data_IF_704254565702
#
_entry.id   IF_704254565702
#
_cell.length_a   1.000
_cell.length_b   1.000
_cell.length_c   1.000
_cell.angle_alpha   90.00
_cell.angle_beta   90.00
_cell.angle_gamma   90.00
#
_symmetry.space_group_name_H-M   'P 1'
#
loop_
_entity.id
_entity.type
_entity.pdbx_description
1 polymer ?
#
# COMPACT_ATOMS: atom_id res chain seq x y z
N UNK A 1 16.11 -7.09 21.27
CA UNK A 1 17.58 -6.69 20.44
C UNK A 1 17.48 -5.33 21.55
N UNK A 2 18.29 -4.47 21.44
CA UNK A 2 17.87 -3.38 21.99
C UNK A 2 17.55 -2.26 21.66
N UNK A 3 16.42 -1.21 22.38
CA UNK A 3 15.93 -0.23 21.91
C UNK A 3 17.42 0.83 20.96
N UNK A 4 16.84 1.58 19.68
CA UNK A 4 17.74 2.24 18.90
C UNK A 4 17.50 3.83 19.63
N UNK A 5 18.31 4.75 19.64
CA UNK A 5 18.19 6.15 20.30
C UNK A 5 18.54 6.96 18.93
N UNK A 6 17.79 7.21 18.36
CA UNK A 6 17.90 8.51 17.61
C UNK A 6 18.31 9.83 17.60
N UNK A 7 19.37 10.53 17.64
CA UNK A 7 20.39 11.49 17.64
C UNK A 7 20.49 12.23 16.76
N UNK A 8 20.14 11.89 15.28
CA UNK A 8 20.57 13.22 14.40
C UNK A 8 19.35 12.53 12.94
N UNK A 9 19.46 13.48 11.97
CA UNK A 9 18.49 13.33 11.07
C UNK A 9 18.99 12.47 10.21
N UNK A 10 20.26 12.27 10.23
CA UNK A 10 21.11 10.86 9.29
C UNK A 10 20.84 9.56 9.83
N UNK A 11 20.33 9.30 10.87
CA UNK A 11 20.14 8.24 11.57
C UNK A 11 18.61 7.70 11.34
N UNK A 12 17.91 8.57 11.66
CA UNK A 12 16.20 9.09 11.22
C UNK A 12 16.24 8.54 9.92
N UNK A 13 16.85 9.25 8.95
CA UNK A 13 16.47 8.84 7.30
C UNK A 13 16.74 7.14 7.42
N UNK A 14 18.03 6.58 7.73
CA UNK A 14 18.52 5.30 7.91
C UNK A 14 17.29 3.96 8.75
N UNK A 15 16.56 4.52 9.44
CA UNK A 15 15.33 4.50 10.25
C UNK A 15 14.54 4.27 9.05
N UNK A 16 14.04 5.21 8.93
CA UNK A 16 12.81 5.82 7.27
C UNK A 16 13.69 4.47 6.33
N UNK A 17 14.28 4.21 6.02
CA UNK A 17 14.66 3.07 5.13
C UNK A 17 14.60 2.02 5.56
N UNK A 18 14.95 1.47 6.73
CA UNK A 18 14.73 0.04 7.58
C UNK A 18 13.54 -0.27 7.68
N UNK A 19 12.20 1.10 7.99
CA UNK A 19 11.17 0.82 7.96
C UNK A 19 10.18 0.14 6.57
N UNK A 20 11.04 -0.03 5.62
CA UNK A 20 10.56 -0.51 3.86
C UNK A 20 10.46 -2.29 4.26
N UNK A 21 11.22 -2.15 5.15
CA UNK A 21 11.67 -4.13 5.35
C UNK A 21 11.19 -4.40 6.53
N UNK A 22 11.16 -3.65 7.71
CA UNK A 22 10.47 -4.01 8.96
C UNK A 22 9.42 -3.02 9.20
N UNK A 23 8.87 -3.20 10.53
CA UNK A 23 7.44 -2.11 11.36
C UNK A 23 8.92 -1.61 12.01
N UNK A 24 8.74 -0.33 12.05
CA UNK A 24 9.58 0.92 12.74
C UNK A 24 8.57 1.24 14.10
N UNK A 25 9.09 1.40 14.70
CA UNK A 25 8.59 2.04 16.23
C UNK A 25 9.03 2.98 16.83
N UNK A 26 8.91 4.37 16.62
CA UNK A 26 9.22 5.59 17.48
C UNK A 26 8.56 5.69 18.68
N UNK A 27 9.11 5.83 19.39
CA UNK A 27 8.73 6.42 21.12
C UNK A 27 9.75 7.88 21.37
N UNK A 28 8.76 9.13 20.98
CA UNK A 28 9.40 10.32 21.25
C UNK A 28 9.01 10.16 23.04
N UNK A 29 10.13 10.93 23.33
CA UNK A 29 10.10 10.86 24.95
C UNK A 29 11.50 12.34 25.35
N UNK A 30 11.33 12.58 26.65
CA UNK A 30 12.25 13.46 27.03
C UNK A 30 11.97 12.97 28.66
N UNK A 31 13.64 13.41 28.80
CA UNK A 31 13.96 12.99 30.51
C UNK A 31 13.28 13.52 31.41
N UNK A 32 12.33 14.55 31.62
CA UNK A 32 11.40 15.22 32.69
C UNK A 32 10.42 14.02 32.38
N UNK A 33 9.91 13.43 31.28
CA UNK A 33 8.75 12.92 31.25
C UNK A 33 8.89 11.51 32.10
N UNK A 34 7.93 12.10 33.57
CA UNK A 34 7.55 11.03 34.36
C UNK A 34 6.72 9.63 33.71
N UNK A 35 5.80 10.05 32.49
CA UNK A 35 4.89 9.09 31.88
C UNK A 35 5.92 8.24 31.45
N UNK A 36 6.87 8.97 30.39
CA UNK A 36 7.72 7.98 29.44
C UNK A 36 8.73 6.98 30.40
N UNK A 37 9.08 7.25 31.79
CA UNK A 37 10.00 6.43 32.95
C UNK A 37 9.37 5.19 32.85
N UNK A 38 7.98 5.54 33.41
CA UNK A 38 7.17 4.23 33.46
C UNK A 38 6.95 3.28 32.48
N UNK A 39 6.69 3.85 31.21
CA UNK A 39 6.64 2.86 29.91
C UNK A 39 7.65 2.14 29.50
N UNK A 40 8.77 2.55 29.18
CA UNK A 40 10.50 2.48 29.40
C UNK A 40 10.55 0.97 29.51
N UNK A 41 10.59 0.46 30.64
CA UNK A 41 10.89 -0.84 31.14
C UNK A 41 10.04 -1.92 30.32
N UNK A 42 8.62 -1.61 29.71
CA UNK A 42 7.67 -2.34 29.24
C UNK A 42 8.41 -2.47 27.85
N UNK A 43 8.63 -0.87 27.01
CA UNK A 43 9.27 -0.71 25.43
C UNK A 43 10.57 -1.52 25.43
N UNK A 44 11.35 -1.25 26.50
CA UNK A 44 12.51 -2.68 26.36
C UNK A 44 12.27 -4.01 26.71
N UNK A 45 11.20 -4.61 27.02
CA UNK A 45 10.98 -5.85 27.03
C UNK A 45 10.55 -6.08 25.59
N UNK A 46 9.58 -5.00 25.15
CA UNK A 46 8.61 -5.67 24.06
C UNK A 46 9.73 -5.53 22.96
N UNK A 47 10.68 -4.99 22.97
CA UNK A 47 11.79 -4.67 22.06
C UNK A 47 13.07 -5.85 22.17
N UNK A 48 12.81 -6.49 23.03
CA UNK A 48 13.56 -7.93 23.44
C UNK A 48 12.89 -8.95 23.04
N UNK A 49 11.73 -9.28 23.23
CA UNK A 49 10.43 -9.76 23.06
C UNK A 49 10.49 -10.19 21.22
N UNK A 50 10.31 -8.55 20.45
CA UNK A 50 9.86 -8.88 18.81
C UNK A 50 10.87 -8.80 18.25
N UNK A 51 11.62 -9.58 17.58
CA UNK A 51 13.17 -9.56 17.13
C UNK A 51 13.26 -8.84 15.28
N UNK A 52 11.82 -9.14 14.84
CA UNK A 52 11.34 -8.37 13.83
C UNK A 52 10.89 -7.32 13.51
N UNK A 53 10.81 -6.32 14.46
CA UNK A 53 10.48 -4.80 14.93
C UNK A 53 11.22 -4.04 15.17
N UNK A 54 11.84 -3.12 14.75
CA UNK A 54 12.75 -2.46 14.83
C UNK A 54 11.89 -0.91 16.22
N UNK A 55 12.19 -1.14 17.56
CA UNK A 55 12.31 -0.09 18.53
C UNK A 55 13.41 0.95 18.36
N UNK A 56 12.80 2.37 18.42
CA UNK A 56 13.72 3.23 19.10
C UNK A 56 13.24 4.52 19.49
N UNK A 57 13.56 5.51 19.71
CA UNK A 57 13.40 5.73 20.67
C UNK A 57 14.20 7.73 20.17
N UNK A 58 13.10 8.81 20.66
CA UNK A 58 13.66 10.32 19.90
C UNK A 58 13.79 10.79 21.07
N UNK A 59 14.85 11.42 21.65
CA UNK A 59 14.47 12.56 23.08
C UNK A 59 14.17 14.16 21.76
N UNK A 60 13.12 14.39 22.38
CA UNK A 60 12.42 15.84 21.44
C UNK A 60 13.41 17.24 21.79
N UNK A 61 13.79 16.75 23.32
CA UNK A 61 14.76 18.83 23.64
C UNK A 61 16.08 18.15 22.70
N UNK A 62 16.50 16.77 22.71
CA UNK A 62 17.66 17.06 21.60
C UNK A 62 17.54 16.71 20.22
N UNK A 63 16.23 16.46 19.66
CA UNK A 63 15.81 16.16 18.06
C UNK A 63 14.65 17.03 18.16
N UNK A 64 14.45 18.43 18.49
CA UNK A 64 13.51 18.99 18.23
C UNK A 64 13.00 19.42 16.23
N UNK A 65 13.94 19.02 15.93
CA UNK A 65 13.34 19.27 14.48
C UNK A 65 12.43 18.16 13.72
N UNK A 66 13.43 16.79 14.25
CA UNK A 66 12.63 15.46 13.90
C UNK A 66 11.50 14.71 14.75
N UNK A 67 11.46 15.97 15.86
CA UNK A 67 10.10 16.08 16.76
C UNK A 67 9.22 16.98 15.88
N UNK A 68 9.24 18.01 15.74
CA UNK A 68 8.43 18.78 14.51
C UNK A 68 8.26 18.46 12.93
N UNK A 69 8.76 17.54 12.46
CA UNK A 69 8.54 17.21 11.15
C UNK A 69 7.96 16.17 11.50
N UNK A 70 7.81 15.05 13.04
CA UNK A 70 7.23 14.08 13.17
C UNK A 70 5.48 14.35 13.90
N UNK A 71 5.32 15.79 14.17
CA UNK A 71 4.28 16.43 14.48
C UNK A 71 3.91 16.19 15.90
N UNK A 72 5.21 16.00 16.53
CA UNK A 72 5.03 15.32 18.23
C UNK A 72 4.69 16.87 19.18
N UNK A 73 3.28 16.65 19.69
CA UNK A 73 2.99 17.84 20.70
C UNK A 73 3.08 17.40 22.16
N UNK A 74 3.16 16.27 22.37
CA UNK A 74 3.44 15.69 24.28
C UNK A 74 4.16 13.98 23.87
N UNK A 75 4.32 13.65 25.50
CA UNK A 75 5.28 12.85 25.43
C UNK A 75 4.41 11.90 26.86
N UNK A 76 5.02 10.51 26.67
CA UNK A 76 5.34 10.06 25.36
C UNK A 76 4.13 9.88 24.20
N UNK A 77 5.17 10.16 22.75
CA UNK A 77 3.95 10.03 21.49
C UNK A 77 4.85 8.57 21.12
N UNK A 78 3.93 7.86 20.17
CA UNK A 78 4.32 6.48 19.70
C UNK A 78 4.10 6.59 17.88
N UNK A 79 4.30 6.30 16.92
CA UNK A 79 4.51 6.35 15.96
C UNK A 79 5.03 5.17 15.22
N UNK A 80 4.36 4.34 14.11
CA UNK A 80 4.26 2.71 13.63
C UNK A 80 4.78 3.38 12.35
N UNK A 81 6.13 3.37 12.01
CA UNK A 81 6.42 3.36 10.66
C UNK A 81 6.51 1.63 9.55
N UNK A 82 6.01 1.74 8.35
CA UNK A 82 6.06 1.04 7.46
C UNK A 82 6.56 1.57 5.88
N UNK A 83 7.36 0.96 5.11
CA UNK A 83 7.83 1.87 4.01
C UNK A 83 7.44 2.97 3.68
N UNK A 84 8.28 3.66 4.89
CA UNK A 84 8.69 5.03 5.30
C UNK A 84 7.34 6.06 5.31
N UNK A 85 6.17 5.51 5.64
CA UNK A 85 4.79 6.09 6.47
C UNK A 85 4.42 5.92 7.62
N UNK A 86 3.90 7.02 8.35
CA UNK A 86 3.50 6.55 9.21
C UNK A 86 1.94 6.03 9.26
N UNK A 87 2.15 4.61 10.02
CA UNK A 87 1.00 3.78 9.92
C UNK A 87 -0.32 3.97 11.10
N UNK A 88 0.42 4.64 12.13
CA UNK A 88 -0.32 4.50 13.40
C UNK A 88 0.56 5.20 14.44
N UNK A 89 -0.21 6.73 15.06
CA UNK A 89 0.04 7.17 16.29
C UNK A 89 -0.58 7.46 17.06
N UNK A 90 -0.15 7.19 18.45
CA UNK A 90 -0.67 7.56 19.86
C UNK A 90 0.04 8.23 20.90
N UNK A 91 -0.37 8.94 21.74
CA UNK A 91 0.14 9.74 23.19
C UNK A 91 -0.52 9.10 24.18
N UNK A 92 0.51 9.62 25.19
CA UNK A 92 0.37 8.52 26.28
C UNK A 92 1.05 7.53 26.93
N UNK A 93 1.11 7.16 27.91
CA UNK A 93 2.03 5.69 28.41
C UNK A 93 1.27 4.87 29.03
N UNK A 94 0.44 3.78 27.55
CA UNK A 94 -0.70 2.87 27.87
C UNK A 94 0.06 1.92 26.80
N UNK A 95 0.44 0.71 28.03
CA UNK A 95 0.94 -0.23 27.48
C UNK A 95 0.05 -1.52 26.25
N UNK A 96 -1.74 -0.93 26.99
CA UNK A 96 -2.37 -2.01 26.36
C UNK A 96 -2.53 -1.44 24.91
N UNK A 97 -2.53 -0.38 24.34
CA UNK A 97 -2.30 -0.03 22.87
C UNK A 97 -1.26 0.13 22.85
N UNK A 98 -0.26 0.37 23.27
CA UNK A 98 0.85 -0.26 22.43
C UNK A 98 0.90 -1.71 22.03
N UNK A 99 0.76 -2.40 23.08
CA UNK A 99 0.98 -4.43 22.61
C UNK A 99 -0.23 -4.08 21.52
N UNK A 100 -1.43 -3.65 21.57
CA UNK A 100 -2.97 -3.68 20.60
C UNK A 100 -2.33 -3.66 19.18
N UNK A 101 -1.48 -2.06 19.11
CA UNK A 101 -0.84 -1.62 17.97
C UNK A 101 0.09 -2.57 17.13
N UNK A 102 0.79 -3.23 18.43
CA UNK A 102 2.12 -3.86 17.88
C UNK A 102 1.20 -5.25 17.17
N UNK A 103 0.35 -5.78 17.92
CA UNK A 103 -0.26 -6.75 17.12
C UNK A 103 -0.66 -6.52 15.84
N UNK A 104 -1.48 -5.56 15.61
CA UNK A 104 -2.07 -5.06 14.27
C UNK A 104 -1.44 -4.92 13.37
N UNK A 105 -0.19 -4.48 13.73
CA UNK A 105 1.11 -3.94 12.46
C UNK A 105 1.93 -5.08 12.46
N UNK A 106 2.37 -5.83 13.66
CA UNK A 106 3.32 -7.35 13.34
C UNK A 106 2.52 -8.40 12.63
N UNK A 107 1.48 -8.40 12.36
CA UNK A 107 1.23 -9.07 11.87
C UNK A 107 1.60 -9.35 9.73
N UNK A 108 2.13 -9.99 9.71
CA UNK A 108 2.45 -10.24 8.28
C UNK A 108 1.07 -9.70 7.59
N UNK A 109 1.02 -8.47 7.11
CA UNK A 109 0.89 -8.38 5.31
C UNK A 109 1.61 -9.15 5.10
N UNK A 110 1.32 -10.26 4.10
CA UNK A 110 1.98 -11.62 3.59
C UNK A 110 2.79 -10.38 2.11
N UNK A 111 4.04 -10.81 2.67
CA UNK A 111 5.20 -10.02 1.83
C UNK A 111 5.66 -8.92 2.14
N UNK A 112 6.38 -8.14 2.90
CA UNK A 112 7.82 -7.40 2.26
C UNK A 112 8.56 -8.09 0.72
N UNK A 113 7.90 -8.07 -0.12
CA UNK A 113 8.85 -8.35 -1.43
C UNK A 113 8.99 -6.72 -1.38
N UNK A 114 10.65 -6.95 -2.16
CA UNK A 114 11.27 -5.84 -2.59
C UNK A 114 10.21 -4.90 -2.97
N UNK A 115 10.07 -3.75 -3.47
CA UNK A 115 9.02 -3.10 -3.85
C UNK A 115 9.01 -3.95 -5.80
N UNK A 116 8.63 -4.41 -6.05
CA UNK A 116 8.88 -4.91 -7.53
C UNK A 116 9.50 -3.58 -7.98
N UNK A 117 10.48 -3.63 -8.79
CA UNK A 117 11.07 -2.36 -9.52
C UNK A 117 10.38 -3.14 -11.11
N UNK A 118 9.13 -2.30 -10.85
CA UNK A 118 8.35 -2.49 -12.23
C UNK A 118 9.30 -1.93 -13.78
N UNK A 119 9.59 -2.77 -14.08
CA UNK A 119 10.93 -2.07 -15.01
C UNK A 119 9.90 -1.04 -16.16
N UNK A 120 10.55 0.21 -16.11
CA UNK A 120 10.51 1.31 -16.68
C UNK A 120 9.26 2.21 -15.94
N UNK A 121 9.24 2.15 -14.53
CA UNK A 121 8.18 2.64 -13.63
C UNK A 121 9.04 3.33 -12.71
N UNK A 122 9.89 3.87 -12.59
CA UNK A 122 10.71 4.61 -11.60
C UNK A 122 10.53 5.64 -10.96
N UNK A 123 10.34 5.55 -9.34
CA UNK A 123 9.73 6.41 -8.62
C UNK A 123 8.11 6.38 -8.66
N UNK A 124 7.47 5.16 -8.74
CA UNK A 124 6.36 4.46 -8.74
C UNK A 124 5.69 3.20 -7.30
N UNK A 125 4.84 3.30 -6.83
CA UNK A 125 4.80 2.43 -5.89
C UNK A 125 3.79 1.72 -6.21
N UNK A 126 3.52 0.25 -5.54
CA UNK A 126 2.15 -0.33 -5.60
C UNK A 126 1.10 0.15 -4.40
N UNK A 127 0.35 0.56 -5.60
CA UNK A 127 -1.36 1.37 -4.95
C UNK A 127 -1.65 0.37 -3.64
N UNK A 128 -1.72 -0.40 -3.32
CA UNK A 128 -2.59 -1.39 -2.66
C UNK A 128 -3.06 -1.21 -0.93
N UNK A 129 -1.48 0.10 -0.54
CA UNK A 129 -2.07 0.05 0.62
C UNK A 129 -2.97 1.22 0.41
N UNK A 130 -2.92 2.06 -0.41
CA UNK A 130 -4.05 3.14 -0.08
C UNK A 130 -5.44 2.64 -0.53
N UNK A 131 -5.89 1.46 -0.54
CA UNK A 131 -6.92 0.57 -1.19
C UNK A 131 -8.18 0.81 0.63
N UNK A 132 -8.75 1.01 0.28
CA UNK A 132 -10.13 0.89 1.33
C UNK A 132 -10.53 -0.83 1.34
N UNK A 133 -10.36 -1.94 1.61
CA UNK A 133 -10.28 -2.81 1.27
C UNK A 133 -11.63 -3.09 1.53
N UNK A 134 -12.34 -2.40 2.66
CA UNK A 134 -13.74 -2.63 3.41
C UNK A 134 -14.56 -1.89 2.11
N UNK A 135 -14.53 -1.74 1.21
CA UNK A 135 -15.22 -0.81 0.09
C UNK A 135 -14.71 -1.45 -1.02
N UNK A 136 -14.25 -2.42 -1.42
CA UNK A 136 -13.51 -3.17 -1.97
C UNK A 136 -14.86 -4.31 -3.16
N UNK A 137 -15.21 -4.38 -4.10
CA UNK A 137 -16.50 -4.65 -4.90
C UNK A 137 -16.45 -5.18 -5.98
N UNK A 138 -16.75 -6.48 -6.13
CA UNK A 138 -16.70 -7.07 -7.35
C UNK A 138 -18.06 -7.43 -7.61
N UNK A 139 -18.23 -7.45 -8.93
CA UNK A 139 -19.55 -7.83 -9.73
C UNK A 139 -19.58 -9.05 -10.81
N UNK A 140 -20.22 -9.97 -10.98
CA UNK A 140 -20.19 -10.82 -11.67
C UNK A 140 -18.88 -12.06 -11.68
N UNK A 141 -18.71 -12.67 -9.93
CA UNK A 141 -17.58 -13.00 -9.48
C UNK A 141 -18.17 -14.22 -8.76
N UNK A 142 -17.68 -15.82 -9.05
CA UNK A 142 -17.66 -16.77 -7.87
C UNK A 142 -17.85 -16.68 -6.48
N UNK A 143 -18.87 -16.41 -6.08
CA UNK A 143 -18.71 -16.23 -4.55
C UNK A 143 -17.98 -17.59 -3.62
N UNK A 144 -17.37 -18.19 -3.97
CA UNK A 144 -15.99 -19.28 -3.65
C UNK A 144 -14.93 -18.82 -3.06
N UNK A 145 -14.48 -17.27 -3.68
CA UNK A 145 -13.09 -17.15 -3.44
C UNK A 145 -13.47 -15.66 -2.40
N UNK A 146 -13.12 -14.68 -2.30
CA UNK A 146 -13.03 -13.32 -1.57
C UNK A 146 -12.98 -12.73 -3.18
N UNK A 147 -13.71 -11.29 -3.14
CA UNK A 147 -12.79 -10.46 -3.51
C UNK A 147 -11.96 -9.68 -3.51
N UNK A 148 -11.68 -9.00 -2.32
CA UNK A 148 -9.99 -8.78 -1.92
C UNK A 148 -8.98 -9.93 -2.22
N UNK A 149 -8.70 -11.54 -2.75
CA UNK A 149 -7.52 -12.17 -3.07
C UNK A 149 -7.17 -11.15 -4.29
N UNK A 150 -7.87 -10.70 -5.15
CA UNK A 150 -7.81 -9.73 -6.13
C UNK A 150 -6.45 -8.85 -6.00
N UNK A 151 -6.27 -8.52 -4.69
CA UNK A 151 -5.19 -7.48 -4.25
C UNK A 151 -3.97 -8.39 -3.44
N UNK A 152 -3.98 -9.80 -3.41
CA UNK A 152 -3.42 -10.39 -2.45
C UNK A 152 -2.40 -11.25 -3.11
N UNK A 153 -1.41 -11.37 -2.66
CA UNK A 153 -0.22 -12.06 -3.56
C UNK A 153 -0.21 -13.71 -3.54
N UNK A 154 -1.64 -14.37 -3.07
CA UNK A 154 -2.35 -15.78 -2.90
C UNK A 154 -2.28 -16.24 -4.20
N UNK A 155 -2.83 -17.22 -4.36
CA UNK A 155 -2.41 -18.00 -5.47
C UNK A 155 -3.73 -18.32 -6.06
N UNK A 156 -4.94 -17.34 -5.13
CA UNK A 156 -6.72 -17.59 -5.48
C UNK A 156 -6.78 -16.67 -6.53
N UNK A 157 -7.32 -17.59 -7.18
CA UNK A 157 -7.94 -16.57 -8.63
C UNK A 157 -8.84 -16.67 -8.35
N UNK A 158 -10.48 -15.46 -8.59
CA UNK A 158 -11.49 -15.03 -8.74
C UNK A 158 -11.59 -15.65 -10.30
N UNK A 159 -13.12 -16.05 -10.66
CA UNK A 159 -13.86 -16.31 -11.61
C UNK A 159 -14.95 -15.52 -12.01
N UNK A 160 -15.24 -15.40 -13.12
CA UNK A 160 -16.72 -14.99 -13.49
C UNK A 160 -17.61 -15.85 -13.31
N UNK A 161 -18.80 -15.59 -12.75
CA UNK A 161 -19.45 -16.15 -12.57
C UNK A 161 -21.33 -16.73 -13.48
N UNK A 162 -21.02 -15.43 -14.27
CA UNK A 162 -22.53 -15.88 -15.87
C UNK A 162 -21.59 -15.91 -16.52
N UNK A 163 -21.09 -14.85 -16.94
CA UNK A 163 -20.15 -14.41 -18.36
C UNK A 163 -19.09 -14.31 -18.05
N UNK A 164 -18.12 -13.29 -19.36
CA UNK A 164 -16.81 -13.50 -19.19
C UNK A 164 -16.79 -12.04 -18.32
N UNK A 165 -17.75 -11.58 -18.21
CA UNK A 165 -17.59 -9.93 -17.73
C UNK A 165 -17.52 -9.48 -16.10
N UNK A 166 -16.36 -9.33 -15.36
CA UNK A 166 -16.43 -8.59 -13.71
C UNK A 166 -16.15 -7.28 -14.12
N UNK A 167 -16.69 -6.84 -13.28
CA UNK A 167 -16.38 -5.04 -12.47
C UNK A 167 -16.29 -5.22 -11.57
N UNK A 168 -14.77 -4.19 -11.35
CA UNK A 168 -14.29 -4.47 -9.68
C UNK A 168 -14.17 -2.51 -9.64
N UNK A 169 -14.82 -2.83 -8.40
CA UNK A 169 -14.90 -0.94 -7.54
C UNK A 169 -13.60 -0.90 -6.27
N UNK A 170 -12.63 0.08 -6.69
CA UNK A 170 -11.75 0.39 -5.74
C UNK A 170 -11.59 1.76 -5.36
N UNK A 171 -12.14 1.78 -4.12
CA UNK A 171 -11.85 3.42 -3.12
C UNK A 171 -10.74 3.63 -2.85
N UNK A 172 -9.74 4.55 -2.57
CA UNK A 172 -8.84 4.55 -1.93
C UNK A 172 -9.13 5.63 -1.12
N UNK A 173 -8.23 5.37 -0.10
CA UNK A 173 -8.06 6.17 1.36
C UNK A 173 -7.49 8.13 1.36
N UNK A 174 -7.00 8.37 -0.02
CA UNK A 174 -6.31 8.96 -0.43
C UNK A 174 -6.41 9.38 -2.22
N UNK A 175 -6.35 10.59 -2.42
CA UNK A 175 -6.20 10.68 -3.81
C UNK A 175 -4.99 10.03 -4.26
N UNK A 176 -5.01 9.45 -5.23
CA UNK A 176 -3.44 8.98 -5.91
C UNK A 176 -3.28 9.28 -7.68
N UNK A 177 -2.58 9.00 -7.86
CA UNK A 177 -2.11 9.65 -9.38
C UNK A 177 -1.67 7.67 -9.78
N UNK A 178 -2.37 7.54 -10.71
CA UNK A 178 -2.13 5.60 -11.76
C UNK A 178 -1.45 6.10 -12.94
N UNK A 179 -0.65 5.36 -12.67
CA UNK A 179 0.58 5.51 -13.87
C UNK A 179 0.49 4.12 -14.60
N UNK A 180 0.00 3.02 -14.19
CA UNK A 180 -0.05 1.69 -14.98
C UNK A 180 -0.53 0.60 -13.69
N UNK A 181 -1.19 0.03 -14.83
CA UNK A 181 -2.28 -1.81 -14.79
C UNK A 181 -1.44 -2.48 -14.45
N UNK A 182 -1.39 -3.54 -13.58
CA UNK A 182 -0.66 -5.05 -13.90
C UNK A 182 -1.55 -5.79 -13.50
N UNK A 183 -2.44 -6.94 -14.09
CA UNK A 183 -3.15 -8.32 -14.27
C UNK A 183 -2.23 -9.63 -14.37
N UNK A 184 -2.46 -9.80 -13.49
CA UNK A 184 -1.76 -11.47 -12.90
C UNK A 184 -2.51 -12.24 -13.51
N UNK A 185 -2.57 -12.99 -14.79
CA UNK A 185 -3.91 -14.25 -14.74
C UNK A 185 -3.29 -15.28 -13.81
N UNK A 186 -4.40 -16.50 -13.85
CA UNK A 186 -4.13 -17.49 -13.28
C UNK A 186 -3.31 -18.43 -14.00
N UNK A 187 -2.16 -19.15 -13.20
CA UNK A 187 -0.93 -19.85 -13.77
C UNK A 187 -1.79 -21.24 -14.89
N UNK A 188 -1.13 -21.31 -15.66
CA UNK A 188 -1.88 -22.21 -16.85
C UNK A 188 -3.24 -21.76 -17.26
N UNK A 189 -3.54 -21.04 -17.32
CA UNK A 189 -5.10 -20.48 -17.42
C UNK A 189 -4.94 -19.14 -18.85
N UNK A 190 -4.45 -18.84 -19.46
CA UNK A 190 -3.52 -17.61 -19.76
C UNK A 190 -4.73 -17.21 -20.98
N UNK A 191 -5.64 -18.49 -21.18
CA UNK A 191 -6.52 -18.25 -22.49
C UNK A 191 -7.98 -17.72 -21.75
N UNK A 192 -7.59 -17.52 -20.10
CA UNK A 192 -8.94 -17.18 -19.43
C UNK A 192 -8.49 -15.97 -18.70
N UNK A 193 -7.19 -15.44 -19.43
CA UNK A 193 -7.10 -13.90 -19.07
C UNK A 193 -7.92 -12.79 -19.65
N UNK A 194 -8.03 -11.52 -19.03
CA UNK A 194 -8.65 -10.60 -19.19
C UNK A 194 -7.78 -10.25 -20.79
N UNK A 195 -8.31 -9.71 -21.76
CA UNK A 195 -8.02 -8.93 -22.98
C UNK A 195 -8.36 -8.07 -22.86
N UNK A 196 -9.98 -7.24 -23.06
CA UNK A 196 -10.44 -5.81 -22.94
C UNK A 196 -10.58 -5.48 -21.68
N UNK A 197 -9.52 -4.34 -21.37
CA UNK A 197 -10.02 -3.64 -19.98
C UNK A 197 -10.02 -2.46 -19.84
N UNK A 198 -11.34 -1.85 -19.57
CA UNK A 198 -11.99 -0.43 -19.53
C UNK A 198 -12.13 0.35 -18.20
N UNK A 199 -10.96 1.23 -17.64
CA UNK A 199 -11.08 1.92 -16.64
C UNK A 199 -11.79 3.43 -16.44
N UNK A 200 -12.61 3.05 -15.59
CA UNK A 200 -13.27 4.29 -15.04
C UNK A 200 -12.91 5.51 -13.81
N UNK A 201 -12.60 6.35 -13.68
CA UNK A 201 -12.15 7.24 -12.68
C UNK A 201 -13.24 7.94 -11.95
N UNK A 202 -13.55 8.08 -10.42
CA UNK A 202 -14.02 9.03 -9.95
C UNK A 202 -15.71 8.98 -10.50
N UNK A 203 -15.90 7.96 -10.65
CA UNK A 203 -17.62 7.69 -11.10
C UNK A 203 -18.18 7.59 -9.86
N UNK A 204 -19.56 7.84 -9.77
CA UNK A 204 -20.29 6.92 -8.56
C UNK A 204 -20.37 5.75 -8.80
N UNK A 205 -21.16 5.24 -7.73
CA UNK A 205 -21.54 3.80 -8.18
C UNK A 205 -21.74 2.82 -9.25
N UNK A 206 -20.96 2.04 -10.44
CA UNK A 206 -21.76 1.79 -11.35
C UNK A 206 -22.04 0.27 -11.75
N UNK A 207 -22.89 0.14 -12.60
CA UNK A 207 -23.48 -1.51 -13.04
C UNK A 207 -22.81 -2.03 -14.72
N UNK A 208 -23.30 -3.19 -14.86
CA UNK A 208 -22.74 -3.29 -16.16
C UNK A 208 -23.51 -2.75 -17.15
N UNK A 209 -24.55 -2.13 -17.30
CA UNK A 209 -24.99 -1.07 -18.20
C UNK A 209 -24.96 0.37 -18.36
N UNK A 210 -23.87 0.99 -17.47
CA UNK A 210 -23.08 1.92 -17.61
C UNK A 210 -21.62 1.73 -18.42
N UNK A 211 -20.98 0.79 -18.37
CA UNK A 211 -20.10 0.34 -18.89
C UNK A 211 -20.07 0.65 -20.50
N UNK A 212 -21.20 0.29 -21.39
CA UNK A 212 -21.93 0.58 -22.53
C UNK A 212 -21.97 2.36 -23.01
N UNK A 213 -22.69 3.01 -22.20
CA UNK A 213 -22.95 3.95 -22.15
C UNK A 213 -22.53 5.24 -21.45
N UNK A 214 -20.99 4.81 -20.79
CA UNK A 214 -19.87 6.07 -20.60
C UNK A 214 -18.77 5.40 -20.87
N UNK A 215 -18.47 7.00 -21.72
CA UNK A 215 -16.77 6.73 -21.90
C UNK A 215 -15.80 6.36 -20.88
N UNK A 216 -14.79 5.34 -21.06
CA UNK A 216 -13.90 4.96 -20.07
C UNK A 216 -12.72 5.70 -20.39
N UNK A 217 -12.35 6.05 -18.88
CA UNK A 217 -11.46 7.02 -19.06
C UNK A 217 -10.08 6.45 -19.56
N UNK A 218 -9.80 5.32 -19.98
CA UNK A 218 -8.81 4.80 -20.71
C UNK A 218 -9.37 3.34 -20.83
N UNK A 219 -9.26 2.50 -21.97
CA UNK A 219 -8.98 1.38 -22.82
C UNK A 219 -8.08 0.47 -22.85
N UNK A 220 -7.53 -0.49 -22.48
CA UNK A 220 -6.54 -0.92 -22.41
C UNK A 220 -6.91 -2.83 -22.92
N UNK A 221 -6.05 -3.42 -24.01
CA UNK A 221 -6.25 -4.08 -24.62
C UNK A 221 -4.71 -5.58 -24.04
N UNK A 222 -4.86 -6.08 -23.47
CA UNK A 222 -3.87 -7.20 -23.00
C UNK A 222 -3.63 -8.25 -24.27
N UNK A 223 -2.51 -8.79 -24.29
CA UNK A 223 -2.36 -9.99 -25.07
C UNK A 223 -1.44 -10.50 -24.56
N UNK A 224 -1.46 -12.15 -24.90
CA UNK A 224 -0.60 -13.28 -24.65
C UNK A 224 0.87 -12.55 -24.72
N UNK A 225 1.29 -11.71 -25.46
CA UNK A 225 2.91 -11.13 -25.04
C UNK A 225 3.31 -10.39 -24.23
N UNK A 226 2.01 -9.40 -24.07
CA UNK A 226 2.04 -8.89 -22.47
C UNK A 226 2.16 -9.48 -21.09
N UNK A 227 0.94 -10.51 -21.14
CA UNK A 227 1.06 -11.99 -19.85
C UNK A 227 2.76 -12.55 -19.80
N UNK A 228 2.93 -12.84 -21.27
CA UNK A 228 4.50 -13.60 -21.13
C UNK A 228 5.65 -12.92 -20.56
N UNK A 229 5.56 -11.28 -20.50
CA UNK A 229 6.59 -10.62 -20.41
C UNK A 229 5.84 -10.60 -18.61
N UNK A 230 5.59 -8.93 -18.22
CA UNK A 230 5.35 -9.00 -16.93
C UNK A 230 4.19 -8.05 -16.72
N UNK A 231 2.80 -8.49 -17.34
CA UNK A 231 1.64 -7.83 -17.65
C UNK A 231 1.20 -6.42 -17.06
N UNK A 232 2.60 -5.23 -16.87
CA UNK A 232 2.33 -4.40 -16.80
C UNK A 232 2.19 -3.39 -18.29
N UNK A 233 0.72 -2.84 -18.14
CA UNK A 233 0.50 -2.05 -19.21
C UNK A 233 0.42 -0.36 -18.49
N UNK A 234 1.36 0.47 -19.13
CA UNK A 234 1.02 2.18 -19.02
C UNK A 234 0.13 2.93 -18.89
N UNK A 235 -0.78 3.02 -17.71
CA UNK A 235 -1.61 3.69 -18.45
C UNK A 235 -1.96 5.14 -18.61
N UNK A 236 -2.83 5.54 -19.94
CA UNK A 236 -2.87 7.30 -19.91
C UNK A 236 -1.99 8.22 -19.10
N UNK A 237 -1.24 8.04 -17.84
CA UNK A 237 -0.95 8.76 -16.94
C UNK A 237 -1.60 10.53 -16.90
N UNK A 238 -1.36 11.19 -18.09
CA UNK A 238 -2.24 12.09 -18.09
C UNK A 238 -3.76 12.66 -17.98
N UNK A 239 -4.58 11.58 -17.88
CA UNK A 239 -5.84 11.05 -17.35
C UNK A 239 -6.11 10.55 -16.03
N UNK A 240 -5.18 10.17 -15.26
CA UNK A 240 -4.98 10.25 -14.14
C UNK A 240 -4.71 9.99 -12.86
N UNK A 241 -4.72 11.84 -12.71
CA UNK A 241 -3.86 12.70 -11.85
C UNK A 241 -4.24 12.49 -10.70
N UNK A 242 -5.38 12.57 -10.23
CA UNK A 242 -6.16 12.20 -9.17
C UNK A 242 -7.85 11.35 -9.14
N UNK A 243 -7.00 10.23 -8.92
CA UNK A 243 -8.14 9.00 -8.61
C UNK A 243 -8.48 9.19 -6.90
N UNK A 244 -9.99 8.88 -6.78
CA UNK A 244 -9.97 8.37 -5.66
C UNK A 244 -11.16 7.39 -5.82
N UNK A 245 -11.50 6.71 -6.87
CA UNK A 245 -12.38 5.87 -7.10
C UNK A 245 -11.84 5.19 -8.66
N UNK A 246 -11.68 4.27 -8.62
CA UNK A 246 -11.50 3.58 -9.81
C UNK A 246 -12.23 2.15 -10.06
N UNK A 247 -12.95 2.03 -11.34
CA UNK A 247 -13.84 1.08 -11.27
C UNK A 247 -12.86 0.33 -12.59
N UNK A 248 -12.61 -1.02 -12.80
CA UNK A 248 -12.21 -1.66 -13.40
C UNK A 248 -12.96 -2.78 -13.78
N UNK A 249 -13.90 -2.37 -15.59
CA UNK A 249 -14.19 -3.61 -16.18
C UNK A 249 -13.76 -4.48 -17.21
N UNK A 250 -13.64 -5.70 -16.93
CA UNK A 250 -13.11 -6.76 -17.87
C UNK A 250 -14.19 -7.11 -18.35
N UNK A 251 -14.36 -6.71 -19.92
CA UNK A 251 -15.13 -7.08 -21.37
C UNK A 251 -15.05 -8.32 -21.39
N UNK A 252 -13.52 -8.98 -21.61
CA UNK A 252 -13.80 -10.19 -22.62
C UNK A 252 -11.81 -10.64 -21.93
N UNK A 253 -12.09 -12.13 -23.22
CA UNK A 253 -10.66 -12.55 -22.38
C UNK A 253 -10.12 -12.78 -23.82
N UNK A 254 -8.88 -13.91 -23.85
CA UNK A 254 -8.18 -13.88 -24.74
C UNK A 254 -8.57 -14.56 -26.06
N UNK A 255 -9.00 -15.67 -25.50
CA UNK A 255 -9.07 -16.55 -26.38
C UNK A 255 -11.13 -16.98 -26.30
N UNK A 256 -11.93 -15.46 -26.33
CA UNK A 256 -13.49 -15.68 -26.29
C UNK A 256 -13.75 -16.37 -25.54
N UNK A 257 -13.18 -17.42 -24.03
CA UNK A 257 -13.59 -18.22 -23.35
C UNK A 257 -15.19 -17.67 -22.79
N UNK A 258 -15.99 -18.52 -22.53
CA UNK A 258 -17.39 -17.80 -21.54
C UNK A 258 -16.87 -17.42 -19.90
N UNK A 259 -15.69 -18.09 -19.42
CA UNK A 259 -15.57 -18.07 -18.13
C UNK A 259 -14.50 -16.95 -18.51
N UNK A 260 -13.88 -15.92 -17.69
CA UNK A 260 -12.45 -14.60 -17.04
C UNK A 260 -11.91 -15.55 -15.59
N UNK A 261 -10.91 -15.54 -15.67
CA UNK A 261 -9.44 -16.23 -14.25
C UNK A 261 -8.66 -15.02 -14.32
N UNK A 262 -9.19 -14.46 -13.35
CA UNK A 262 -7.86 -13.69 -12.66
C UNK A 262 -6.84 -13.82 -11.84
N UNK A 263 -6.06 -13.49 -11.35
CA UNK A 263 -5.22 -14.00 -10.04
C UNK A 263 -5.40 -12.73 -9.37
N UNK A 264 -4.44 -11.99 -9.98
CA UNK A 264 -4.13 -10.10 -9.02
C UNK A 264 -4.16 -9.13 -10.00
N UNK A 265 -4.67 -8.06 -9.47
CA UNK A 265 -4.74 -6.91 -10.07
C UNK A 265 -3.69 -6.06 -9.08
N UNK A 266 -2.83 -4.89 -9.94
CA UNK A 266 -1.70 -4.36 -9.14
C UNK A 266 -1.65 -3.26 -9.73
N UNK A 267 -1.99 -2.20 -8.70
CA UNK A 267 -2.13 -0.77 -9.36
C UNK A 267 -1.02 0.15 -8.86
N UNK A 268 0.10 0.78 -10.04
CA UNK A 268 1.36 1.56 -9.70
C UNK A 268 0.93 3.00 -10.33
N UNK A 269 1.64 3.59 -9.05
CA UNK A 269 1.29 5.33 -8.90
C UNK A 269 2.26 5.77 -7.93
N UNK A 270 1.35 6.64 -7.76
CA UNK A 270 1.95 7.22 -5.95
C UNK A 270 0.69 8.43 -5.45
N UNK A 271 1.10 8.41 -4.48
CA UNK A 271 -0.32 9.71 -3.62
C UNK A 271 -0.12 11.09 -4.54
N UNK A 272 -1.58 11.63 -4.29
CA UNK A 272 -1.20 13.15 -4.46
C UNK A 272 -0.86 13.69 -3.73
N UNK A 273 -1.09 13.73 -2.77
CA UNK A 273 -0.20 14.67 -1.33
C UNK A 273 0.33 13.81 -0.77
N UNK A 274 1.88 13.62 -0.68
CA UNK A 274 2.78 12.48 -0.24
C UNK A 274 2.48 13.35 1.74
N UNK A 275 2.27 12.78 2.79
CA UNK A 275 2.77 12.84 4.08
C UNK A 275 3.79 11.65 3.86
N UNK A 276 4.90 12.02 2.99
CA UNK A 276 5.78 10.78 2.32
C UNK A 276 6.95 11.57 2.94
N UNK A 277 7.56 10.81 4.18
CA UNK A 277 9.09 11.52 4.11
C UNK A 277 9.84 10.55 3.38
N UNK A 278 9.73 10.11 1.94
CA UNK A 278 10.70 9.94 1.18
C UNK A 278 11.40 11.23 0.53
N UNK A 279 10.63 12.54 0.93
CA UNK A 279 11.03 13.81 0.53
C UNK A 279 12.65 13.84 1.36
N UNK A 280 12.73 13.67 2.79
CA UNK A 280 13.74 13.60 3.60
C UNK A 280 15.05 12.63 2.94
N UNK A 281 15.05 11.70 2.25
CA UNK A 281 16.11 11.06 1.48
C UNK A 281 16.66 11.45 -0.08
N UNK A 282 15.71 12.58 -0.52
CA UNK A 282 16.36 12.89 -1.59
C UNK A 282 17.06 14.22 -1.30
N UNK A 283 16.89 15.45 -0.26
CA UNK A 283 17.88 16.20 -0.51
C UNK A 283 19.72 16.77 -0.60
N UNK A 284 20.31 14.98 -0.92
CA UNK A 284 21.64 14.73 -0.63
C UNK A 284 22.48 14.69 -2.34
N UNK A 285 21.81 14.05 -3.59
CA UNK A 285 22.49 14.08 -4.31
C UNK A 285 22.27 15.05 -5.75
N UNK A 286 22.26 15.95 -5.25
CA UNK A 286 23.20 17.48 -5.84
C UNK A 286 23.02 18.44 -5.19
N UNK A 287 24.72 17.90 -5.13
CA UNK A 287 25.29 18.89 -5.20
C UNK A 287 26.93 18.11 -4.88
N UNK A 288 28.15 17.63 -6.16
CA UNK A 288 28.79 17.20 -6.23
C UNK A 288 29.65 17.25 -7.93
#
# INVERSE_FOLDING_TARGET
MSVRHIKSESEFKKLMEDSTRNLVIIKFTAEWCGPCKTIAPIYAKLASENKNIIFSEVDVDECQDIASLCGVSAMPTFQFFKNMKNVETFMGADPQKLIGNIKKHSEPNQTAEKSPSFNGCHDHIDLNQFIIKKELECLNYSTETACENILMSNNTAIHSDVDEQILIHISFSQPVKLFAIKITPSKGHLEKAPKVVKLFTNRPYMGFEDTDSIEPTDTIEYTSEIYKGDGIIKARYVRFQNVSKLSIFIQDNLEDDTETVLNKVTLIGTPLQSNDFSAVTKQENTDN
#
